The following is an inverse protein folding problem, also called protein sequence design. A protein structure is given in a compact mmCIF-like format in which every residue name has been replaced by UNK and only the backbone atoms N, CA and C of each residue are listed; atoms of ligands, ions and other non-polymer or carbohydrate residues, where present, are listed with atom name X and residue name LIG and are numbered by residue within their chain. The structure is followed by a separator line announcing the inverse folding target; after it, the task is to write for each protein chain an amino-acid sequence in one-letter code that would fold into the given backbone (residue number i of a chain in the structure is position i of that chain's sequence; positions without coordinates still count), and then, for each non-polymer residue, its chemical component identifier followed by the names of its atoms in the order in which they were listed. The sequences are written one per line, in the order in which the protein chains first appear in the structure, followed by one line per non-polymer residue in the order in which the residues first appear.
data_IF_946780216353
#
_entry.id   IF_946780216353
#
_cell.length_a   1.000
_cell.length_b   1.000
_cell.length_c   1.000
_cell.angle_alpha   90.00
_cell.angle_beta   90.00
_cell.angle_gamma   90.00
#
_symmetry.space_group_name_H-M   'P 1'
#
loop_
_entity.id
_entity.type
_entity.pdbx_description
1 polymer ?
#
# COMPACT_ATOMS: atom_id res chain seq x y z
N UNK A 1 1.77 23.31 8.61
CA UNK A 1 1.34 24.26 7.96
C UNK A 1 1.64 24.30 6.30
N UNK A 2 0.97 24.79 5.40
CA UNK A 2 1.23 24.49 4.11
C UNK A 2 2.96 23.68 3.53
N UNK A 3 3.64 25.01 4.19
CA UNK A 3 5.19 24.37 3.95
C UNK A 3 5.81 23.43 4.23
N UNK A 4 5.31 22.87 5.19
CA UNK A 4 6.03 21.30 5.49
C UNK A 4 5.04 20.28 4.88
N UNK A 5 3.79 20.64 4.31
CA UNK A 5 3.04 19.70 4.05
C UNK A 5 3.73 19.69 2.60
N UNK A 6 3.98 20.79 2.09
CA UNK A 6 4.69 21.22 0.36
C UNK A 6 5.70 20.54 0.36
N UNK A 7 7.07 20.20 1.44
CA UNK A 7 8.24 20.05 1.68
C UNK A 7 8.23 18.64 1.98
N UNK A 8 6.88 17.93 2.04
CA UNK A 8 6.74 16.38 2.29
C UNK A 8 6.70 15.72 0.66
N UNK A 9 6.06 16.53 0.27
CA UNK A 9 5.31 16.13 -1.23
C UNK A 9 6.29 16.13 -2.10
N UNK A 10 7.23 17.13 -1.72
CA UNK A 10 7.96 17.79 -2.89
C UNK A 10 9.62 16.67 -2.80
N UNK A 11 9.70 15.95 -1.15
CA UNK A 11 11.07 15.33 -1.14
C UNK A 11 10.67 14.01 -1.54
N UNK A 12 9.05 13.48 -1.33
CA UNK A 12 9.20 12.20 -2.19
C UNK A 12 8.60 12.76 -3.86
N UNK A 13 8.99 14.03 -4.44
CA UNK A 13 8.68 13.58 -5.63
C UNK A 13 10.56 13.63 -6.21
N UNK A 14 11.24 14.42 -5.48
CA UNK A 14 12.32 14.60 -5.81
C UNK A 14 13.48 13.11 -5.82
N UNK A 15 12.99 12.21 -4.79
CA UNK A 15 13.64 10.84 -3.83
C UNK A 15 12.88 9.75 -5.49
N UNK A 16 11.65 9.93 -5.83
CA UNK A 16 11.25 9.46 -6.76
C UNK A 16 12.36 9.75 -8.34
N UNK A 17 12.32 11.13 -8.24
CA UNK A 17 13.20 11.39 -10.03
C UNK A 17 14.71 11.23 -9.78
N UNK A 18 15.17 11.23 -8.61
CA UNK A 18 16.66 10.79 -8.44
C UNK A 18 16.59 9.06 -9.09
N UNK A 19 15.85 8.56 -8.31
CA UNK A 19 15.66 6.90 -8.46
C UNK A 19 15.10 7.00 -10.19
N UNK A 20 14.13 7.19 -10.67
CA UNK A 20 14.58 7.10 -12.62
C UNK A 20 15.63 7.56 -12.94
N UNK A 21 16.66 9.12 -12.83
CA UNK A 21 17.45 9.49 -13.40
C UNK A 21 18.52 7.93 -13.25
N UNK A 22 18.27 6.74 -12.93
CA UNK A 22 19.30 5.20 -12.61
C UNK A 22 18.84 4.75 -13.98
N UNK A 23 17.77 5.12 -14.68
CA UNK A 23 17.11 4.15 -15.69
C UNK A 23 16.85 2.72 -14.69
N UNK A 24 16.24 2.66 -13.28
CA UNK A 24 16.31 1.02 -12.87
C UNK A 24 15.48 0.19 -13.32
N UNK A 25 14.86 -1.35 -13.04
CA UNK A 25 13.93 -2.13 -13.97
C UNK A 25 12.91 -2.21 -12.71
N UNK A 26 13.06 -1.56 -11.27
CA UNK A 26 12.31 -1.98 -10.25
C UNK A 26 12.11 -0.55 -9.33
N UNK A 27 11.66 -0.10 -8.33
CA UNK A 27 11.86 0.79 -7.92
C UNK A 27 11.17 0.62 -6.58
N UNK A 28 11.55 0.08 -5.14
CA UNK A 28 11.52 0.33 -3.97
C UNK A 28 10.51 1.61 -3.06
N UNK A 29 9.32 1.37 -2.57
CA UNK A 29 8.87 2.46 -2.25
C UNK A 29 7.93 2.39 -1.01
N UNK A 30 8.67 2.96 0.19
CA UNK A 30 8.43 2.17 1.63
C UNK A 30 7.74 3.40 2.02
N UNK A 31 6.19 3.21 2.87
CA UNK A 31 5.09 4.04 3.25
C UNK A 31 5.33 5.59 2.72
N UNK A 32 5.25 5.74 1.18
CA UNK A 32 5.48 7.10 0.71
C UNK A 32 4.24 7.55 1.26
N UNK A 33 3.22 7.33 1.74
CA UNK A 33 1.87 7.98 1.97
C UNK A 33 1.86 8.52 3.28
N UNK A 34 3.42 7.74 4.18
CA UNK A 34 2.77 8.34 5.18
C UNK A 34 3.49 9.88 6.14
N UNK A 35 2.70 10.52 6.62
CA UNK A 35 2.34 11.92 6.61
C UNK A 35 2.11 12.79 5.60
N UNK A 36 1.95 12.41 4.82
CA UNK A 36 1.15 13.19 3.51
C UNK A 36 -0.56 13.63 3.24
N UNK A 37 -1.23 14.25 3.28
CA UNK A 37 -2.55 14.57 3.39
C UNK A 37 -3.04 13.81 1.83
N UNK A 38 -4.16 13.21 2.18
CA UNK A 38 -5.05 12.67 0.37
C UNK A 38 -4.84 12.85 -0.32
N UNK A 39 -5.17 14.24 -1.10
CA UNK A 39 -4.75 14.79 -2.40
C UNK A 39 -3.24 13.89 -2.65
N UNK A 40 -2.18 14.40 -1.44
CA UNK A 40 -0.74 14.57 -2.10
C UNK A 40 -0.75 12.57 -2.44
N UNK A 41 -0.92 12.07 -1.52
CA UNK A 41 -1.05 11.02 -1.80
C UNK A 41 -1.46 10.01 -3.48
N UNK A 42 -2.54 10.95 -3.42
CA UNK A 42 -3.02 10.54 -4.76
C UNK A 42 -2.16 10.85 -6.22
N UNK A 43 -1.93 11.94 -6.37
CA UNK A 43 -1.06 12.68 -6.77
C UNK A 43 0.44 11.50 -6.95
N UNK A 44 0.85 11.56 -6.02
CA UNK A 44 2.17 10.52 -6.26
C UNK A 44 1.79 9.19 -6.47
N UNK A 45 0.63 8.97 -6.41
CA UNK A 45 0.33 7.11 -6.89
C UNK A 45 0.29 7.25 -8.36
N UNK A 46 -1.10 8.43 -8.61
CA UNK A 46 -0.84 8.54 -10.06
C UNK A 46 0.19 8.64 -10.64
N UNK A 47 1.19 9.78 -10.30
CA UNK A 47 2.49 9.43 -10.77
C UNK A 47 3.14 8.17 -11.30
N UNK A 48 3.17 7.39 -9.95
CA UNK A 48 3.55 5.99 -9.83
C UNK A 48 3.29 5.55 -10.89
N UNK A 49 1.71 5.25 -10.91
CA UNK A 49 1.15 4.45 -12.17
C UNK A 49 1.03 4.70 -13.72
N UNK A 50 1.76 6.38 -14.09
CA UNK A 50 1.77 6.68 -15.06
C UNK A 50 3.67 6.04 -15.64
N UNK A 51 4.22 6.54 -14.69
CA UNK A 51 5.89 5.86 -14.36
C UNK A 51 5.88 4.02 -15.05
N UNK A 52 4.86 3.28 -14.34
CA UNK A 52 4.40 1.56 -14.74
C UNK A 52 4.24 1.56 -15.96
N UNK A 53 3.24 1.80 -15.95
CA UNK A 53 2.62 2.17 -17.69
C UNK A 53 3.19 2.12 -18.76
N UNK A 54 3.77 3.37 -18.01
CA UNK A 54 5.06 4.10 -19.80
C UNK A 54 6.01 4.01 -20.15
N UNK A 55 6.49 4.06 -18.66
CA UNK A 55 8.13 3.12 -18.49
C UNK A 55 8.13 2.10 -18.43
N UNK A 56 6.72 1.28 -17.89
CA UNK A 56 7.81 -0.07 -17.87
C UNK A 56 8.65 -0.29 -16.24
N UNK A 57 8.63 0.48 -15.75
CA UNK A 57 9.15 0.25 -14.37
C UNK A 57 8.57 -0.47 -13.36
N UNK A 58 8.61 -1.68 -12.62
CA UNK A 58 8.15 -1.95 -11.30
C UNK A 58 8.41 -1.67 -10.75
N UNK A 59 6.90 -1.65 -9.71
CA UNK A 59 7.20 -0.51 -8.51
C UNK A 59 7.03 -1.96 -7.17
N UNK A 60 7.77 -1.96 -5.83
CA UNK A 60 7.39 -2.97 -4.77
C UNK A 60 7.11 -1.62 -4.01
N UNK A 61 5.87 -2.19 -3.22
CA UNK A 61 5.57 -0.96 -2.74
C UNK A 61 4.99 -1.41 -1.15
N UNK A 62 5.41 -0.99 -0.12
CA UNK A 62 5.40 -1.47 1.03
C UNK A 62 4.26 -0.11 1.63
N UNK A 63 2.88 -0.43 2.44
CA UNK A 63 1.97 0.51 2.33
C UNK A 63 1.43 -0.18 3.27
N UNK A 64 1.00 0.38 4.31
CA UNK A 64 0.17 0.26 6.07
C UNK A 64 -1.41 0.88 5.08
N UNK A 65 -1.40 1.70 4.56
CA UNK A 65 -3.08 1.83 4.15
C UNK A 65 -3.25 0.80 2.94
N UNK A 66 -3.99 0.12 3.28
CA UNK A 66 -4.35 -1.12 2.39
C UNK A 66 -5.32 -0.68 1.10
N UNK A 67 -6.29 0.18 1.59
CA UNK A 67 -7.06 0.98 0.67
C UNK A 67 -6.53 1.82 -0.31
N UNK A 68 -4.87 2.75 -0.29
CA UNK A 68 -4.35 2.78 -1.53
C UNK A 68 -3.49 2.18 -2.05
N UNK A 69 -2.61 1.04 -0.96
CA UNK A 69 -2.11 0.28 -1.65
C UNK A 69 -2.77 -1.08 -2.48
N UNK A 70 -3.87 -1.05 -2.68
CA UNK A 70 -4.82 -2.28 -3.26
C UNK A 70 -5.71 -1.75 -4.46
N UNK A 71 -5.62 -0.50 -4.43
CA UNK A 71 -6.27 0.84 -5.43
C UNK A 71 -5.00 0.51 -6.79
N UNK A 72 -3.86 0.77 -6.19
CA UNK A 72 -3.04 0.63 -7.37
C UNK A 72 -1.78 0.14 -7.42
N UNK A 73 -1.99 -0.99 -6.70
CA UNK A 73 -1.04 -2.31 -7.16
C UNK A 73 -2.11 -3.60 -8.22
N UNK A 74 -1.14 -4.38 -8.78
CA UNK A 74 -1.89 -5.24 -9.67
C UNK A 74 -1.51 -6.43 -8.69
N UNK A 75 -0.62 -6.66 -7.90
CA UNK A 75 -0.72 -8.16 -6.68
C UNK A 75 -0.24 -7.27 -5.90
N UNK A 76 -0.62 -8.55 -4.64
CA UNK A 76 -0.29 -7.39 -3.01
C UNK A 76 0.01 -9.10 -2.39
N UNK A 77 0.80 -8.82 -1.18
CA UNK A 77 0.98 -9.96 -0.45
C UNK A 77 0.41 -8.80 1.16
N UNK A 78 -0.12 -9.49 1.92
CA UNK A 78 -0.47 -9.29 3.26
C UNK A 78 0.28 -9.69 4.35
N UNK A 79 0.81 -8.81 4.95
CA UNK A 79 1.52 -8.96 6.26
C UNK A 79 1.46 -9.21 7.61
N UNK A 80 1.64 -10.09 8.68
CA UNK A 80 1.01 -9.48 9.88
C UNK A 80 2.29 -10.76 10.58
N UNK A 81 2.89 -9.41 11.19
CA UNK A 81 4.10 -9.86 12.44
C UNK A 81 4.95 -10.69 11.77
N UNK A 82 5.25 -9.92 10.57
CA UNK A 82 6.45 -10.36 9.63
C UNK A 82 6.32 -11.46 8.99
N UNK A 83 5.10 -12.04 9.20
CA UNK A 83 4.56 -13.32 7.91
C UNK A 83 3.95 -12.56 7.07
N UNK A 84 3.97 -13.48 5.66
CA UNK A 84 2.54 -13.28 4.61
C UNK A 84 1.28 -14.20 5.02
N UNK A 85 0.42 -13.51 5.18
CA UNK A 85 -1.00 -14.45 5.53
C UNK A 85 -1.65 -14.21 4.38
N UNK A 86 -1.43 -13.65 3.06
CA UNK A 86 -2.78 -13.54 2.11
C UNK A 86 -1.69 -12.88 1.33
N UNK A 87 -1.94 -13.63 -0.27
CA UNK A 87 -1.36 -12.63 -1.28
C UNK A 87 -2.47 -13.10 -2.53
N UNK A 88 -2.33 -12.10 -3.61
CA UNK A 88 -3.24 -12.87 -5.08
C UNK A 88 -3.02 -11.19 -5.23
N UNK A 89 -4.01 -11.08 -6.48
CA UNK A 89 -4.17 -10.44 -7.42
C UNK A 89 -5.36 -8.77 -6.70
N UNK A 90 -4.73 -7.83 -7.25
CA UNK A 90 -5.16 -6.83 -6.13
C UNK A 90 -6.44 -6.77 -6.14
N UNK A 91 -7.06 -6.55 -7.47
CA UNK A 91 -8.65 -7.17 -7.45
C UNK A 91 -9.26 -7.67 -6.23
N UNK A 92 -8.97 -9.27 -6.44
CA UNK A 92 -9.40 -10.54 -5.89
C UNK A 92 -9.27 -10.27 -4.43
N UNK A 93 -8.19 -9.50 -4.10
CA UNK A 93 -7.55 -9.14 -2.44
C UNK A 93 -8.94 -8.24 -2.36
N UNK A 94 -9.42 -7.10 -2.96
CA UNK A 94 -10.26 -6.20 -2.94
C UNK A 94 -11.86 -6.45 -2.68
N UNK A 95 -11.95 -7.88 -3.15
CA UNK A 95 -12.88 -8.05 -2.97
C UNK A 95 -13.25 -9.43 -2.01
N UNK A 96 -11.95 -9.78 -1.22
CA UNK A 96 -11.90 -10.62 -0.43
C UNK A 96 -12.85 -10.28 0.91
N UNK A 97 -13.62 -11.29 1.25
CA UNK A 97 -14.35 -10.97 2.84
C UNK A 97 -13.73 -10.16 3.73
N UNK A 98 -12.56 -11.27 4.08
CA UNK A 98 -11.76 -10.52 4.95
C UNK A 98 -11.09 -9.39 5.07
N UNK A 99 -10.36 -9.47 3.85
CA UNK A 99 -9.67 -7.91 3.50
C UNK A 99 -10.75 -6.78 4.04
N UNK A 100 -12.09 -7.30 3.41
CA UNK A 100 -12.92 -6.17 3.94
C UNK A 100 -12.91 -5.62 5.05
N UNK A 101 -13.20 -6.74 5.88
CA UNK A 101 -13.60 -6.66 7.05
C UNK A 101 -12.36 -6.00 8.11
N UNK A 102 -11.10 -7.00 7.81
CA UNK A 102 -10.34 -6.47 8.89
C UNK A 102 -9.47 -4.96 7.86
N UNK A 103 -9.03 -5.12 7.03
CA UNK A 103 -7.93 -4.04 6.59
C UNK A 103 -8.57 -2.96 5.73
N UNK A 104 -9.99 -2.96 5.13
CA UNK A 104 -10.40 -2.15 4.28
C UNK A 104 -11.69 -1.70 4.88
N UNK A 105 -12.05 -0.06 5.52
CA UNK A 105 -12.65 0.58 6.03
C UNK A 105 -13.29 0.56 7.25
N UNK A 106 -12.64 -0.48 8.05
CA UNK A 106 -12.49 -0.50 9.28
C UNK A 106 -11.35 0.95 10.52
N UNK A 107 -12.35 1.05 11.31
CA UNK A 107 -11.77 2.02 12.27
C UNK A 107 -10.45 1.40 13.07
N UNK A 108 -10.01 2.61 13.89
CA UNK A 108 -8.47 1.45 14.72
C UNK A 108 -9.12 0.78 15.72
N UNK A 109 -9.83 1.52 16.33
CA UNK A 109 -10.74 0.72 17.36
C UNK A 109 -11.31 -0.58 17.43
N UNK A 110 -12.24 -0.39 16.11
CA UNK A 110 -12.42 -2.00 15.55
C UNK A 110 -11.62 -2.94 15.08
N UNK A 111 -10.89 -2.63 14.42
CA UNK A 111 -9.26 -3.64 14.37
C UNK A 111 -8.80 -4.23 15.58
N UNK A 112 -8.45 -3.27 16.31
CA UNK A 112 -8.11 -3.82 18.16
C UNK A 112 -9.47 -4.92 18.36
N UNK A 113 -10.69 -4.85 18.29
CA UNK A 113 -11.46 -5.89 19.04
C UNK A 113 -11.44 -6.52 18.06
N UNK A 114 -11.20 -6.97 16.79
CA UNK A 114 -11.18 -7.84 15.66
C UNK A 114 -10.00 -8.67 15.60
N UNK A 115 -8.78 -8.32 16.09
CA UNK A 115 -7.28 -8.61 16.20
C UNK A 115 -7.48 -9.93 16.43
N UNK A 116 -7.77 -10.45 17.19
CA UNK A 116 -7.52 -11.81 18.19
C UNK A 116 -9.02 -12.77 17.30
N UNK A 117 -9.94 -12.87 16.47
CA UNK A 117 -11.41 -12.86 16.13
C UNK A 117 -10.52 -13.25 15.02
N UNK A 118 -9.75 -12.21 13.77
CA UNK A 118 -9.15 -12.56 12.60
C UNK A 118 -7.96 -13.75 12.66
N UNK A 119 -7.30 -13.47 13.66
CA UNK A 119 -5.89 -14.58 13.56
C UNK A 119 -6.51 -15.99 14.12
N UNK A 120 -7.24 -16.04 14.79
CA UNK A 120 -8.00 -17.20 14.44
C UNK A 120 -8.88 -17.92 13.50
N UNK A 121 -9.42 -16.90 13.02
CA UNK A 121 -10.23 -16.92 11.74
C UNK A 121 -9.13 -17.30 10.58
N UNK A 122 -8.51 -16.59 10.83
CA UNK A 122 -7.36 -17.03 9.41
C UNK A 122 -6.34 -18.38 9.50
N UNK A 123 -6.17 -19.03 10.90
CA UNK A 123 -5.32 -20.01 11.35
C UNK A 123 -6.17 -21.04 11.02
N UNK A 124 -7.24 -20.78 11.36
CA UNK A 124 -8.44 -22.15 10.73
C UNK A 124 -8.56 -21.97 9.48
N UNK A 125 -8.61 -21.25 9.01
CA UNK A 125 -8.53 -20.99 7.17
C UNK A 125 -7.61 -21.80 6.15
N UNK A 126 -6.50 -21.20 6.81
CA UNK A 126 -4.63 -21.46 6.09
C UNK A 126 -4.29 -22.54 6.51
N UNK A 127 -4.51 -23.26 7.67
CA UNK A 127 -4.11 -24.35 8.45
C UNK A 127 -4.96 -25.88 8.06
N UNK A 128 -6.02 -25.38 7.58
CA UNK A 128 -7.14 -26.72 7.34
C UNK A 128 -6.94 -27.16 5.95
#
# INVERSE_FOLDING_TARGET
SQAGYTSGGEQQMCALGRALMSKPETILLDEPSMGLAPQLVEQIFEIVKSINENEGVTFLLAEQNTNVALRYAHYGYILESGRVVMDGAAAELRENPDVKEFYLGMSEEGRKSFRDVRSYRRRKRWLS
#
